data_IF_222892699854
#
_entry.id   IF_222892699854
#
_cell.length_a   1.000
_cell.length_b   1.000
_cell.length_c   1.000
_cell.angle_alpha   90.00
_cell.angle_beta   90.00
_cell.angle_gamma   90.00
#
_symmetry.space_group_name_H-M   'P 1'
#
loop_
_entity.id
_entity.type
_entity.pdbx_description
1 polymer ?
#
# COMPACT_ATOMS: atom_id res chain seq x y z
N UNK A 1 -13.08 -17.44 -16.01
CA UNK A 1 -13.57 -16.69 -14.96
C UNK A 1 -12.76 -16.91 -13.72
N UNK A 2 -12.72 -16.07 -12.63
CA UNK A 2 -11.91 -15.81 -11.60
C UNK A 2 -12.14 -15.67 -10.50
N UNK A 3 -12.18 -16.39 -9.46
CA UNK A 3 -12.10 -16.09 -7.89
C UNK A 3 -11.31 -14.88 -6.98
N UNK A 4 -11.81 -14.09 -6.32
CA UNK A 4 -10.23 -12.77 -5.58
C UNK A 4 -10.85 -13.60 -4.16
N UNK A 5 -9.57 -13.02 -3.78
CA UNK A 5 -9.14 -13.31 -2.04
C UNK A 5 -8.51 -12.43 -1.82
N UNK A 6 -8.55 -11.90 -0.45
CA UNK A 6 -7.79 -11.00 -0.25
C UNK A 6 -6.98 -11.28 1.65
N UNK A 7 -5.84 -10.40 2.09
CA UNK A 7 -5.36 -10.44 3.52
C UNK A 7 -5.26 -9.11 3.81
N UNK A 8 -5.46 -9.12 4.59
CA UNK A 8 -5.12 -7.35 5.22
C UNK A 8 -3.68 -7.41 6.38
N UNK A 9 -3.64 -6.45 5.66
CA UNK A 9 -1.86 -5.91 6.07
C UNK A 9 -2.16 -4.82 7.51
N UNK A 10 -0.93 -4.41 8.45
CA UNK A 10 -1.01 -4.03 9.06
C UNK A 10 -0.40 -2.52 8.55
N UNK A 11 -0.49 -1.29 8.76
CA UNK A 11 -1.78 -0.95 9.65
C UNK A 11 -3.22 -0.80 9.12
N UNK A 12 -3.60 -1.47 8.13
CA UNK A 12 -4.41 -1.17 6.69
C UNK A 12 -5.23 -2.12 7.38
N UNK A 13 -5.55 -3.09 8.31
CA UNK A 13 -6.77 -3.32 9.32
C UNK A 13 -7.31 -2.50 10.09
N UNK A 14 -6.98 -1.44 10.21
CA UNK A 14 -7.54 -0.48 10.86
C UNK A 14 -8.72 0.50 10.67
N UNK A 15 -9.04 -0.50 8.73
CA UNK A 15 -10.08 0.41 8.25
C UNK A 15 -11.33 0.01 8.06
N UNK A 16 -11.96 -0.67 9.22
CA UNK A 16 -13.34 -0.38 8.93
C UNK A 16 -14.38 0.48 8.52
N UNK A 17 -14.62 0.58 7.05
CA UNK A 17 -15.35 1.27 6.78
C UNK A 17 -16.15 0.60 5.89
N UNK A 18 -17.53 1.19 5.06
CA UNK A 18 -18.43 0.46 4.57
C UNK A 18 -17.98 -0.03 3.12
N UNK A 19 -18.70 -1.11 2.78
CA UNK A 19 -18.29 -1.14 1.14
C UNK A 19 -18.60 -0.09 0.12
N UNK A 20 -17.19 0.01 -0.79
CA UNK A 20 -17.44 0.81 -1.85
C UNK A 20 -17.69 0.19 -2.97
N UNK A 21 -19.18 -0.21 -3.86
CA UNK A 21 -18.95 -1.48 -4.91
C UNK A 21 -19.02 -0.33 -5.92
N UNK A 22 -19.13 1.02 -6.06
CA UNK A 22 -19.60 1.93 -7.04
C UNK A 22 -18.38 2.90 -7.27
N UNK A 23 -17.38 2.46 -6.68
CA UNK A 23 -15.89 3.50 -6.76
C UNK A 23 -14.97 3.01 -8.11
N UNK A 24 -14.26 4.74 -8.62
CA UNK A 24 -13.16 3.62 -9.20
C UNK A 24 -11.60 3.49 -8.74
N UNK A 25 -11.32 2.70 -8.69
CA UNK A 25 -9.81 2.05 -8.47
C UNK A 25 -8.39 2.38 -9.54
N UNK A 26 -7.71 3.68 -9.09
CA UNK A 26 -6.82 3.37 -10.38
C UNK A 26 -5.70 2.44 -10.09
N UNK A 27 -5.28 1.75 -11.11
CA UNK A 27 -4.65 0.72 -11.32
C UNK A 27 -3.37 0.88 -11.58
N UNK A 28 -2.10 0.50 -11.07
CA UNK A 28 -0.83 0.74 -11.25
C UNK A 28 -0.02 -1.02 -11.58
N UNK A 29 0.65 -0.72 -12.44
CA UNK A 29 1.54 -1.95 -13.43
C UNK A 29 2.52 -1.92 -13.63
N UNK A 30 3.67 -2.76 -13.61
CA UNK A 30 5.20 -2.80 -13.87
C UNK A 30 5.88 -1.88 -12.95
N UNK A 31 5.49 -1.47 -11.67
CA UNK A 31 6.33 -1.01 -10.63
C UNK A 31 5.92 0.47 -11.21
N UNK A 32 4.81 1.23 -11.52
CA UNK A 32 4.65 2.22 -11.05
C UNK A 32 4.02 2.21 -10.02
N UNK A 33 3.95 3.52 -9.15
CA UNK A 33 3.44 4.33 -7.93
C UNK A 33 2.44 4.82 -7.81
N UNK A 34 1.74 5.33 -7.41
CA UNK A 34 0.78 6.49 -7.20
C UNK A 34 1.76 7.29 -6.67
N UNK A 35 1.62 8.37 -7.46
CA UNK A 35 2.73 9.87 -6.73
C UNK A 35 2.08 10.92 -5.63
N UNK A 36 0.65 10.83 -5.18
CA UNK A 36 0.38 10.90 -4.08
C UNK A 36 0.52 10.12 -2.93
N UNK A 37 1.04 10.76 -1.64
CA UNK A 37 0.68 9.32 -0.60
C UNK A 37 -0.37 8.70 -0.47
N UNK A 38 -0.06 7.02 -0.07
CA UNK A 38 -0.91 6.10 0.48
C UNK A 38 -0.37 5.11 1.26
N UNK A 39 -0.95 4.69 1.44
CA UNK A 39 -0.95 3.76 2.56
C UNK A 39 -1.81 1.73 2.28
N UNK A 40 -1.03 0.80 2.00
CA UNK A 40 -1.52 -0.40 2.00
C UNK A 40 -2.43 -1.44 2.86
N UNK A 41 -3.37 -1.44 2.29
CA UNK A 41 -4.49 -1.69 2.91
C UNK A 41 -4.33 -3.20 3.00
N UNK A 42 -4.21 -4.19 2.37
CA UNK A 42 -4.48 -5.26 1.97
C UNK A 42 -3.62 -5.87 0.69
N UNK A 43 -2.88 -7.55 1.09
CA UNK A 43 -2.95 -8.13 -0.20
C UNK A 43 -4.17 -8.80 -0.95
N UNK A 44 -4.19 -8.65 -2.06
CA UNK A 44 -5.68 -9.24 -2.62
C UNK A 44 -4.67 -10.36 -4.29
N UNK A 45 -5.34 -11.27 -4.61
CA UNK A 45 -5.50 -12.58 -5.13
C UNK A 45 -6.32 -12.82 -6.23
N UNK A 46 -6.35 -13.02 -7.27
CA UNK A 46 -6.99 -13.50 -8.52
C UNK A 46 -6.85 -14.83 -8.91
N UNK A 47 -7.43 -15.88 -8.76
CA UNK A 47 -6.90 -17.25 -9.08
C UNK A 47 -7.91 -17.80 -10.40
N UNK A 48 -7.80 -17.79 -11.58
CA UNK A 48 -8.29 -18.18 -13.27
C UNK A 48 -8.54 -19.70 -13.20
N UNK A 49 -9.64 -19.65 -13.24
CA UNK A 49 -9.91 -21.37 -14.30
C UNK A 49 -8.98 -21.38 -15.81
N UNK A 50 -9.74 -22.69 -16.28
CA UNK A 50 -8.80 -22.52 -17.51
C UNK A 50 -9.18 -21.42 -18.83
N UNK A 51 -10.37 -20.99 -18.64
CA UNK A 51 -10.92 -19.83 -19.48
C UNK A 51 -10.91 -18.07 -19.13
N UNK A 52 -9.90 -17.82 -17.89
CA UNK A 52 -9.20 -16.62 -17.13
C UNK A 52 -8.06 -16.06 -18.01
N UNK A 53 -8.33 -14.65 -18.99
CA UNK A 53 -7.65 -13.78 -19.40
C UNK A 53 -7.05 -13.08 -18.12
N UNK A 54 -6.00 -12.32 -18.65
CA UNK A 54 -5.35 -10.94 -17.81
C UNK A 54 -7.10 -10.15 -17.61
N UNK A 55 -7.40 -9.72 -18.33
CA UNK A 55 -8.46 -8.81 -18.00
C UNK A 55 -9.89 -9.40 -16.82
N UNK A 56 -10.04 -10.78 -17.06
CA UNK A 56 -10.63 -11.35 -15.93
C UNK A 56 -10.20 -11.21 -14.79
N UNK A 57 -8.91 -11.33 -14.59
CA UNK A 57 -7.92 -11.33 -13.61
C UNK A 57 -8.04 -10.17 -13.14
N UNK A 58 -7.75 -9.21 -13.67
CA UNK A 58 -7.71 -7.62 -13.62
C UNK A 58 -9.03 -6.87 -13.00
N UNK A 59 -9.81 -7.57 -13.58
CA UNK A 59 -11.56 -7.18 -13.18
C UNK A 59 -12.04 -7.69 -11.77
N UNK A 60 -11.12 -9.07 -11.65
CA UNK A 60 -11.44 -9.84 -10.15
C UNK A 60 -10.92 -9.18 -8.98
N UNK A 61 -9.17 -8.60 -9.56
CA UNK A 61 -8.80 -7.98 -8.45
C UNK A 61 -9.69 -6.47 -8.20
N UNK A 62 -10.35 -5.89 -9.41
CA UNK A 62 -10.65 -4.56 -9.00
C UNK A 62 -11.37 -4.56 -8.22
N UNK A 63 -12.53 -5.21 -8.13
CA UNK A 63 -13.85 -5.74 -7.65
C UNK A 63 -12.97 -6.17 -5.85
N UNK A 64 -11.89 -7.21 -5.89
CA UNK A 64 -11.37 -7.57 -4.38
C UNK A 64 -10.79 -6.04 -3.76
N UNK A 65 -10.55 -5.15 -4.60
CA UNK A 65 -10.03 -4.11 -4.14
C UNK A 65 -10.95 -2.67 -3.49
N UNK A 66 -12.20 -2.47 -4.59
CA UNK A 66 -12.85 -2.15 -4.10
C UNK A 66 -13.96 -2.65 -2.76
N UNK A 67 -13.63 -3.64 -2.64
CA UNK A 67 -14.45 -4.68 -1.36
C UNK A 67 -13.98 -4.16 -0.16
N UNK A 68 -12.54 -3.66 -0.36
CA UNK A 68 -11.78 -3.14 0.79
C UNK A 68 -11.80 -2.01 1.14
N UNK A 69 -12.47 -0.62 0.01
CA UNK A 69 -12.81 0.87 0.17
C UNK A 69 -11.23 1.26 0.23
N UNK A 70 -10.63 0.54 -1.03
CA UNK A 70 -9.37 1.04 -1.59
C UNK A 70 -9.69 2.35 -2.45
N UNK A 71 -9.01 2.66 -2.49
CA UNK A 71 -8.80 3.61 -3.90
C UNK A 71 -8.22 3.44 -5.11
N UNK A 72 -6.74 2.86 -4.75
CA UNK A 72 -6.25 1.65 -5.88
C UNK A 72 -5.00 0.48 -5.68
N UNK A 73 -4.95 0.17 -6.80
CA UNK A 73 -4.10 -1.06 -6.66
C UNK A 73 -2.82 -1.25 -7.67
N UNK A 74 -2.07 -1.94 -6.85
CA UNK A 74 -0.53 -2.04 -7.31
C UNK A 74 -0.55 -3.46 -7.71
N UNK A 75 -0.14 -3.79 -9.18
CA UNK A 75 0.34 -5.14 -9.58
C UNK A 75 1.87 -5.23 -9.59
N UNK A 76 1.44 -6.58 -8.64
CA UNK A 76 2.86 -6.65 -7.89
C UNK A 76 3.37 -8.36 -8.78
N UNK A 77 2.70 -8.96 -9.00
CA UNK A 77 3.31 -10.04 -9.79
C UNK A 77 1.91 -11.15 -10.91
N UNK A 78 2.25 -11.85 -11.57
CA UNK A 78 1.11 -13.05 -12.48
C UNK A 78 2.11 -14.24 -12.24
N UNK A 79 1.40 -15.72 -12.34
CA UNK A 79 1.85 -16.86 -12.51
C UNK A 79 0.59 -17.53 -13.38
N UNK A 80 1.38 -18.84 -13.38
CA UNK A 80 0.61 -19.53 -14.46
C UNK A 80 0.62 -20.81 -14.19
N UNK A 81 -0.14 -21.81 -13.07
CA UNK A 81 -0.34 -23.00 -12.89
C UNK A 81 -0.50 -24.08 -13.55
N UNK A 82 -0.23 -24.97 -13.64
CA UNK A 82 -0.74 -25.75 -14.34
C UNK A 82 -1.00 -27.49 -13.94
N UNK A 83 -2.35 -27.90 -14.18
CA UNK A 83 -2.44 -28.85 -13.49
C UNK A 83 -2.96 -29.75 -14.28
N UNK A 84 -2.66 -31.02 -13.85
CA UNK A 84 -2.81 -32.14 -14.74
C UNK A 84 -3.09 -33.52 -14.07
N UNK A 85 -3.66 -34.31 -14.56
CA UNK A 85 -3.68 -35.77 -13.57
C UNK A 85 -2.69 -36.87 -14.52
N UNK A 86 -2.01 -37.37 -13.59
CA UNK A 86 -1.27 -38.53 -14.08
C UNK A 86 -2.19 -40.15 -13.65
N UNK A 87 -2.58 -40.85 -14.72
CA UNK A 87 -3.04 -41.73 -14.02
C UNK A 87 -2.63 -42.93 -14.33
N UNK A 88 -2.77 -44.45 -14.13
CA UNK A 88 -2.64 -45.99 -14.35
C UNK A 88 -4.01 -46.72 -14.75
N UNK A 89 -4.15 -46.94 -15.99
CA UNK A 89 -4.84 -48.23 -16.32
C UNK A 89 -4.59 -49.38 -16.82
N UNK A 90 -5.18 -49.86 -17.06
CA UNK A 90 -5.04 -51.71 -17.97
C UNK A 90 -2.85 -51.09 -18.11
N UNK A 91 -1.98 -50.80 -17.31
CA UNK A 91 -0.56 -51.24 -17.31
C UNK A 91 0.02 -50.15 -17.90
N UNK A 92 -0.65 -49.22 -18.04
CA UNK A 92 -0.11 -48.36 -19.25
C UNK A 92 -0.08 -46.58 -18.27
N UNK A 93 0.44 -46.03 -18.40
CA UNK A 93 0.38 -44.48 -17.83
C UNK A 93 -0.37 -43.87 -18.85
N UNK A 94 -0.96 -42.93 -18.44
CA UNK A 94 -1.02 -41.84 -19.07
C UNK A 94 -1.68 -40.25 -18.58
N UNK A 95 -1.16 -39.09 -19.20
CA UNK A 95 -1.07 -38.11 -18.70
C UNK A 95 -2.81 -37.16 -19.14
N UNK A 96 -3.19 -37.00 -18.44
CA UNK A 96 -4.43 -35.67 -18.74
C UNK A 96 -3.79 -34.15 -19.57
N UNK A 97 -4.49 -34.01 -20.58
CA UNK A 97 -3.59 -32.72 -20.81
C UNK A 97 -3.81 -31.92 -19.90
N UNK A 98 -2.87 -31.13 -19.84
CA UNK A 98 -2.32 -30.15 -18.78
C UNK A 98 -3.02 -28.58 -18.95
N UNK A 99 -4.10 -28.59 -17.89
CA UNK A 99 -4.67 -27.06 -17.53
C UNK A 99 -4.05 -26.31 -17.33
N UNK A 100 -3.99 -25.39 -18.04
CA UNK A 100 -3.28 -23.45 -17.60
C UNK A 100 -4.09 -23.21 -16.62
N UNK A 101 -4.26 -23.03 -14.78
CA UNK A 101 -4.66 -21.29 -14.93
C UNK A 101 -3.80 -20.83 -14.38
N UNK A 102 -4.09 -19.27 -14.74
CA UNK A 102 -3.42 -17.86 -14.63
C UNK A 102 -4.01 -17.40 -13.35
N UNK A 103 -3.00 -16.86 -12.72
CA UNK A 103 -3.18 -16.08 -11.20
C UNK A 103 -2.42 -14.67 -11.17
N UNK A 104 -2.99 -13.55 -10.49
CA UNK A 104 -2.65 -12.44 -10.72
C UNK A 104 -3.12 -11.89 -9.20
N UNK A 105 -1.62 -11.11 -8.85
CA UNK A 105 -1.80 -10.98 -7.88
C UNK A 105 -1.43 -8.86 -7.05
N UNK A 106 -1.64 -8.27 -6.11
CA UNK A 106 -1.55 -7.09 -5.97
C UNK A 106 -1.89 -6.69 -4.94
N UNK A 107 -1.86 -5.61 -4.68
CA UNK A 107 -1.98 -4.49 -2.84
C UNK A 107 -2.64 -3.87 -3.31
N UNK A 108 -3.66 -4.06 -2.82
CA UNK A 108 -4.85 -2.73 -2.45
C UNK A 108 -4.34 -1.46 -1.38
N UNK A 109 -4.33 -0.35 -1.74
CA UNK A 109 -4.02 0.87 -1.50
C UNK A 109 -4.96 1.60 -1.02
N UNK A 110 -4.95 2.69 -0.14
CA UNK A 110 -6.07 3.74 0.13
C UNK A 110 -5.09 5.48 0.17
N UNK A 111 -5.51 6.19 -0.64
CA UNK A 111 -5.02 7.68 -0.47
C UNK A 111 -4.88 8.05 0.45
N UNK A 112 -3.29 8.87 1.37
CA UNK A 112 -3.97 9.36 2.67
C UNK A 112 -4.39 10.89 2.06
N UNK A 113 -5.30 11.44 3.08
CA UNK A 113 -5.89 12.45 3.18
C UNK A 113 -4.77 13.53 3.64
N UNK A 114 -3.70 13.55 4.04
CA UNK A 114 -2.93 13.90 4.32
C UNK A 114 -1.55 14.10 4.10
N UNK A 115 -0.51 15.05 4.26
CA UNK A 115 0.70 15.26 4.03
C UNK A 115 1.83 16.05 5.51
N UNK A 116 2.73 15.40 5.55
CA UNK A 116 3.60 16.60 6.34
C UNK A 116 4.23 17.55 5.79
N UNK A 117 4.34 17.14 4.39
CA UNK A 117 4.87 18.58 3.03
C UNK A 117 6.46 18.67 3.58
N UNK A 118 7.00 17.06 4.16
CA UNK A 118 8.95 17.10 4.10
C UNK A 118 8.84 15.89 3.06
N UNK A 119 9.80 16.16 2.55
CA UNK A 119 10.84 15.23 1.57
C UNK A 119 11.95 14.43 2.87
N UNK A 120 12.52 13.23 2.65
CA UNK A 120 13.86 12.75 3.02
C UNK A 120 14.60 11.89 2.48
N UNK A 121 15.86 11.74 2.95
CA UNK A 121 16.52 11.04 2.41
C UNK A 121 16.98 9.73 3.08
N UNK A 122 17.11 8.49 2.78
CA UNK A 122 17.94 7.44 3.30
C UNK A 122 18.17 7.48 4.78
N UNK A 123 18.71 8.64 5.30
CA UNK A 123 19.23 8.55 6.77
C UNK A 123 17.96 9.50 7.31
N UNK A 124 16.99 9.62 6.85
CA UNK A 124 15.85 10.54 7.87
C UNK A 124 15.79 11.96 7.78
N UNK A 125 16.95 12.73 7.27
CA UNK A 125 16.84 13.65 7.00
C UNK A 125 16.08 14.72 6.19
N UNK A 126 15.59 15.60 6.46
CA UNK A 126 14.75 16.26 5.95
C UNK A 126 15.85 17.19 4.89
N UNK A 127 15.27 16.69 3.38
CA UNK A 127 15.84 17.10 2.11
C UNK A 127 15.31 18.47 1.36
N UNK A 128 13.61 18.92 1.88
CA UNK A 128 12.93 19.30 1.47
C UNK A 128 11.36 19.72 2.40
N UNK A 129 11.25 21.12 2.37
CA UNK A 129 10.18 21.05 3.46
C UNK A 129 8.99 21.63 2.21
N UNK A 130 7.68 21.95 2.02
CA UNK A 130 6.77 22.56 1.30
C UNK A 130 6.44 23.45 1.68
N UNK A 131 6.61 24.35 1.38
CA UNK A 131 5.78 25.88 1.79
C UNK A 131 4.82 25.84 1.92
N UNK A 132 4.48 26.65 3.04
CA UNK A 132 2.22 26.53 3.33
C UNK A 132 1.91 24.75 3.97
N UNK A 133 3.02 23.67 4.18
CA UNK A 133 2.98 22.84 4.94
C UNK A 133 2.46 22.87 6.70
N UNK A 134 2.24 21.92 7.09
CA UNK A 134 1.67 21.57 8.31
C UNK A 134 3.80 21.46 8.53
N UNK A 135 4.43 21.25 8.41
CA UNK A 135 5.79 20.77 8.70
C UNK A 135 6.54 22.23 8.35
N UNK A 136 6.25 22.52 7.36
CA UNK A 136 6.47 24.29 7.69
C UNK A 136 6.42 25.42 8.34
N UNK A 137 5.08 25.28 8.91
CA UNK A 137 4.08 26.10 9.83
C UNK A 137 4.52 25.57 11.41
N UNK A 138 4.91 24.52 11.12
CA UNK A 138 5.66 23.63 12.76
C UNK A 138 7.00 24.30 12.84
N UNK A 139 7.72 24.93 11.72
CA UNK A 139 8.99 24.80 11.90
C UNK A 139 10.23 24.24 11.69
N UNK A 140 9.44 23.16 11.52
CA UNK A 140 10.89 21.96 10.81
C UNK A 140 11.62 22.87 9.74
N UNK A 141 12.47 22.38 9.27
CA UNK A 141 13.47 22.94 8.35
C UNK A 141 14.15 21.83 7.45
N UNK A 142 15.04 22.12 6.02
CA UNK A 142 15.73 21.17 5.67
C UNK A 142 17.08 20.96 6.16
N UNK A 143 17.08 19.38 6.72
CA UNK A 143 18.98 19.72 7.37
C UNK A 143 18.26 19.04 8.61
N UNK A 144 16.75 19.12 9.58
CA UNK A 144 16.44 18.67 10.37
C UNK A 144 16.39 16.94 10.40
N UNK A 145 17.10 16.55 11.00
CA UNK A 145 16.71 14.61 11.15
C UNK A 145 15.57 14.23 11.74
N UNK A 146 14.87 13.27 11.65
CA UNK A 146 13.90 12.69 12.08
C UNK A 146 14.41 11.70 13.20
N UNK A 147 13.67 11.67 13.92
CA UNK A 147 13.73 10.21 14.66
C UNK A 147 12.70 9.68 15.45
N UNK A 148 11.50 10.36 15.57
CA UNK A 148 10.50 9.59 16.00
C UNK A 148 9.20 10.18 15.82
N UNK A 149 7.89 9.79 15.27
CA UNK A 149 6.68 9.92 14.97
C UNK A 149 5.53 9.11 15.79
N UNK A 150 4.72 10.27 16.64
CA UNK A 150 3.97 10.06 17.73
C UNK A 150 4.75 8.97 18.76
N UNK A 151 6.44 9.30 19.27
CA UNK A 151 6.62 8.92 19.84
C UNK A 151 7.59 7.15 18.88
N UNK A 152 7.12 6.40 18.49
CA UNK A 152 7.36 5.43 17.67
C UNK A 152 8.72 5.80 16.69
N UNK A 153 9.69 5.00 16.96
CA UNK A 153 11.23 5.40 16.54
C UNK A 153 10.50 5.15 14.68
N UNK A 154 11.76 6.11 14.20
CA UNK A 154 11.61 6.08 12.58
C UNK A 154 12.39 4.56 12.13
N UNK A 155 13.66 4.14 12.71
CA UNK A 155 14.45 3.48 12.83
C UNK A 155 13.87 1.89 12.90
N UNK A 156 12.60 1.74 13.81
CA UNK A 156 12.20 0.81 14.31
C UNK A 156 11.48 0.04 13.10
N UNK A 157 11.04 0.49 11.97
CA UNK A 157 10.23 0.21 10.82
C UNK A 157 10.47 0.95 9.80
N UNK A 158 10.39 0.50 8.54
CA UNK A 158 10.40 1.56 7.49
C UNK A 158 8.98 2.28 7.04
N UNK A 159 7.78 1.74 7.98
CA UNK A 159 6.21 1.71 8.03
C UNK A 159 5.59 2.59 9.16
N UNK A 160 6.75 3.55 10.00
CA UNK A 160 6.13 4.55 10.62
C UNK A 160 5.34 5.84 10.09
N UNK A 161 5.83 6.16 8.67
CA UNK A 161 5.21 7.41 8.51
C UNK A 161 3.98 6.85 7.73
N UNK A 162 3.93 5.31 7.36
CA UNK A 162 2.26 5.36 6.91
C UNK A 162 1.80 5.05 7.83
N UNK A 163 1.88 4.87 8.94
CA UNK A 163 1.14 4.17 9.98
C UNK A 163 0.48 5.57 11.11
N UNK A 164 1.62 6.50 11.11
CA UNK A 164 1.23 7.24 12.26
C UNK A 164 1.14 8.67 11.54
N UNK A 165 0.87 8.54 10.42
CA UNK A 165 0.64 9.86 9.89
C UNK A 165 0.00 9.78 8.70
N UNK A 166 -0.01 8.53 7.73
CA UNK A 166 -1.11 8.31 6.00
C UNK A 166 -2.17 8.05 6.50
N UNK A 167 -2.09 7.28 7.68
CA UNK A 167 -3.74 7.04 8.34
C UNK A 167 -4.75 7.79 8.95
N UNK A 168 -3.84 9.12 9.07
CA UNK A 168 -4.71 10.33 9.82
C UNK A 168 -5.71 10.82 8.92
N UNK A 169 -6.73 11.51 9.69
CA UNK A 169 -7.18 12.55 8.94
C UNK A 169 -6.90 13.73 8.91
N UNK A 170 -7.35 14.67 8.36
CA UNK A 170 -7.01 16.48 8.45
C UNK A 170 -7.55 16.58 9.59
N UNK A 171 -7.18 17.78 10.40
CA UNK A 171 -7.19 18.25 11.31
C UNK A 171 -6.54 17.19 12.62
N UNK A 172 -6.13 16.08 12.06
CA UNK A 172 -5.93 15.03 13.48
C UNK A 172 -4.25 15.58 13.45
N UNK A 173 -3.37 15.36 14.97
CA UNK A 173 -1.91 15.97 15.36
C UNK A 173 -1.24 14.69 15.46
N UNK A 174 0.14 15.33 14.72
CA UNK A 174 1.06 14.07 15.11
C UNK A 174 2.37 15.01 15.94
N UNK A 175 3.10 14.14 16.42
CA UNK A 175 4.12 14.93 17.50
C UNK A 175 5.51 13.47 16.81
N UNK A 176 5.72 15.13 16.23
CA UNK A 176 7.44 14.71 15.53
C UNK A 176 8.59 14.77 16.93
N UNK A 177 9.45 13.66 16.84
CA UNK A 177 10.94 14.20 17.21
C UNK A 177 11.80 14.36 16.23
N UNK A 178 12.95 15.15 16.47
CA UNK A 178 13.81 15.42 15.56
C UNK A 178 15.43 16.09 16.23
N UNK A 179 16.39 15.59 15.19
CA UNK A 179 17.54 16.71 15.97
C UNK A 179 17.34 17.75 14.87
N UNK A 180 17.82 19.49 15.03
CA UNK A 180 17.91 20.05 14.70
C UNK A 180 19.78 20.32 14.44
N UNK A 181 19.81 21.45 13.62
CA UNK A 181 21.38 21.44 12.86
C UNK A 181 22.17 21.59 14.10
N UNK A 182 21.74 22.15 14.87
CA UNK A 182 22.62 22.08 16.13
C UNK A 182 22.81 20.97 16.75
N UNK A 183 22.31 20.37 16.44
CA UNK A 183 22.66 18.63 17.18
C UNK A 183 21.34 18.23 18.57
N UNK A 184 20.50 19.41 18.45
CA UNK A 184 19.81 19.48 19.79
C UNK A 184 18.77 18.98 19.63
N UNK A 185 18.08 17.69 20.32
CA UNK A 185 17.06 17.22 19.84
C UNK A 185 15.32 17.95 20.34
N UNK A 186 14.67 17.92 19.51
CA UNK A 186 13.33 18.99 20.01
C UNK A 186 12.47 17.86 19.36
N UNK A 187 10.73 18.39 19.90
CA UNK A 187 9.58 17.63 20.00
C UNK A 187 8.89 18.78 19.85
N UNK A 188 8.34 18.84 18.38
CA UNK A 188 6.72 19.47 17.21
C UNK A 188 5.64 18.67 17.51
N UNK A 189 4.44 19.56 18.22
CA UNK A 189 2.80 18.61 17.69
C UNK A 189 2.86 19.67 16.49
N UNK A 190 2.69 18.80 15.60
CA UNK A 190 2.20 19.64 14.13
C UNK A 190 0.68 18.55 13.52
N UNK A 191 -0.24 19.65 13.85
CA UNK A 191 -1.87 19.63 13.45
C UNK A 191 -1.67 19.46 11.40
N UNK A 192 -2.10 18.35 11.06
CA UNK A 192 -1.99 17.63 9.62
C UNK A 192 -3.18 18.51 8.68
N UNK A 193 -3.00 18.78 7.67
CA UNK A 193 -3.89 19.34 7.06
C UNK A 193 -4.30 18.57 5.41
N UNK A 194 -5.30 18.82 5.01
CA UNK A 194 -5.78 18.46 3.75
C UNK A 194 -4.59 17.88 2.97
N UNK A 195 -4.29 16.72 2.01
CA UNK A 195 -3.05 16.80 0.86
C UNK A 195 -4.16 17.06 -0.76
#
# INVERSE_FOLDING_TARGET
MARGVHEELPPGAVSTGSVNTTGHVDIYRNGDLPRRPFYCLAKVAAHGNADATHDTLETTLESETLKLNADCLLLTAENVTNDGTIGSYGGGLFSSTQIKRPHLYGVACKYSQVKLGINQDKDHVVSYVSDGSPAATAGIVEGDKILAINGVSIASSPFVTETEVSTKKPGDTVTIEFLNKSGKKERKVITLSGS
#
